data_IF_782163572372
#
_entry.id   IF_782163572372
#
_cell.length_a   1.000
_cell.length_b   1.000
_cell.length_c   1.000
_cell.angle_alpha   90.00
_cell.angle_beta   90.00
_cell.angle_gamma   90.00
#
_symmetry.space_group_name_H-M   'P 1'
#
loop_
_entity.id
_entity.type
_entity.pdbx_description
1 polymer ?
#
# COMPACT_ATOMS: atom_id res chain seq x y z
N UNK A 1 10.60 18.52 -14.55
CA UNK A 1 9.18 18.51 -14.29
C UNK A 1 8.89 18.28 -13.00
N UNK A 2 8.35 18.73 -11.90
CA UNK A 2 7.76 18.17 -11.32
C UNK A 2 7.01 16.60 -11.42
N UNK A 3 6.99 15.96 -10.74
CA UNK A 3 6.02 14.49 -10.45
C UNK A 3 4.91 14.93 -9.81
N UNK A 4 4.19 14.25 -11.05
CA UNK A 4 2.42 14.83 -10.85
C UNK A 4 1.93 13.57 -10.32
N UNK A 5 1.04 13.44 -9.57
CA UNK A 5 -0.06 12.14 -8.93
C UNK A 5 -0.97 11.63 -9.92
N UNK A 6 -1.21 10.65 -10.60
CA UNK A 6 -1.65 10.30 -11.42
C UNK A 6 -2.54 8.87 -11.03
N UNK A 7 -3.69 8.50 -11.29
CA UNK A 7 -4.24 7.30 -11.00
C UNK A 7 -3.98 6.32 -12.27
N UNK A 8 -4.09 5.18 -11.65
CA UNK A 8 -4.04 4.03 -12.24
C UNK A 8 -4.52 2.86 -11.41
N UNK A 9 -5.49 1.96 -11.71
CA UNK A 9 -6.28 1.10 -11.77
C UNK A 9 -5.35 -0.30 -11.67
N UNK A 10 -4.30 -0.33 -12.53
CA UNK A 10 -3.30 -1.47 -12.54
C UNK A 10 -2.30 -0.83 -13.68
N UNK A 11 -0.66 -1.27 -13.81
CA UNK A 11 0.24 -1.07 -14.45
C UNK A 11 -0.02 -1.30 -16.02
N UNK A 12 -1.18 -2.59 -15.98
CA UNK A 12 -1.75 -3.52 -17.21
C UNK A 12 -3.41 -2.63 -17.57
N UNK A 13 -3.74 -1.96 -17.11
CA UNK A 13 -5.07 -1.55 -17.39
C UNK A 13 -5.36 -1.32 -19.17
N UNK A 14 -4.50 -0.72 -19.68
CA UNK A 14 -5.16 -0.19 -20.67
C UNK A 14 -5.05 -1.38 -21.47
N UNK A 15 -4.64 -2.60 -21.54
CA UNK A 15 -4.58 -4.10 -22.16
C UNK A 15 -5.26 -4.93 -21.40
N UNK A 16 -6.51 -4.50 -20.41
CA UNK A 16 -7.31 -5.51 -19.55
C UNK A 16 -8.27 -5.31 -20.38
N UNK A 17 -8.75 -6.64 -20.91
CA UNK A 17 -9.81 -6.51 -21.65
C UNK A 17 -11.45 -7.05 -20.89
N UNK A 18 -11.29 -6.82 -19.70
CA UNK A 18 -12.72 -7.09 -18.98
C UNK A 18 -12.14 -5.86 -18.16
N UNK A 19 -13.40 -5.60 -17.11
CA UNK A 19 -13.68 -4.50 -16.11
C UNK A 19 -12.48 -4.89 -14.86
N UNK A 20 -11.95 -3.74 -14.47
CA UNK A 20 -10.73 -4.05 -13.22
C UNK A 20 -11.11 -4.43 -12.11
N UNK A 21 -12.50 -4.30 -11.40
CA UNK A 21 -13.47 -4.93 -10.63
C UNK A 21 -13.44 -6.59 -10.56
N UNK A 22 -13.00 -7.32 -11.85
CA UNK A 22 -12.96 -8.77 -12.14
C UNK A 22 -11.76 -8.90 -12.11
N UNK A 23 -10.86 -8.51 -12.25
CA UNK A 23 -9.16 -8.94 -11.87
C UNK A 23 -9.40 -8.81 -10.32
N UNK A 24 -9.41 -7.66 -9.82
CA UNK A 24 -9.49 -7.30 -8.42
C UNK A 24 -10.13 -8.36 -7.60
N UNK A 25 -11.39 -8.91 -7.96
CA UNK A 25 -11.62 -10.02 -7.27
C UNK A 25 -11.07 -11.24 -7.26
N UNK A 26 -10.54 -11.73 -8.56
CA UNK A 26 -9.75 -12.77 -9.35
C UNK A 26 -8.42 -12.99 -8.24
N UNK A 27 -8.10 -11.93 -8.39
CA UNK A 27 -6.76 -12.07 -7.19
C UNK A 27 -7.26 -11.99 -5.60
N UNK A 28 -8.18 -11.53 -5.60
CA UNK A 28 -8.93 -11.50 -3.81
C UNK A 28 -8.86 -13.03 -3.88
N UNK A 29 -9.99 -13.88 -4.92
CA UNK A 29 -9.79 -15.25 -4.92
C UNK A 29 -8.62 -15.99 -4.48
N UNK A 30 -7.59 -15.93 -5.51
CA UNK A 30 -6.48 -16.51 -5.18
C UNK A 30 -5.75 -16.77 -4.11
N UNK A 31 -5.90 -15.48 -3.22
CA UNK A 31 -5.05 -15.07 -1.81
C UNK A 31 -5.74 -16.28 -1.27
N UNK A 32 -7.49 -15.99 -1.13
CA UNK A 32 -8.03 -16.58 -0.34
C UNK A 32 -7.80 -18.52 -0.31
N UNK A 33 -8.25 -19.23 -1.30
CA UNK A 33 -7.64 -20.28 -2.13
C UNK A 33 -6.40 -20.88 -1.59
N UNK A 34 -5.11 -19.95 -1.44
CA UNK A 34 -3.81 -20.38 -1.28
C UNK A 34 -3.73 -20.66 0.36
N UNK A 35 -4.74 -19.64 1.27
CA UNK A 35 -4.91 -19.89 2.63
C UNK A 35 -5.27 -20.81 3.03
N UNK A 36 -6.45 -21.24 2.44
CA UNK A 36 -7.39 -22.75 2.44
C UNK A 36 -6.36 -23.64 2.53
N UNK A 37 -5.80 -23.93 1.22
CA UNK A 37 -4.59 -24.72 0.99
C UNK A 37 -3.30 -24.97 1.83
N UNK A 38 -3.45 -24.42 2.93
CA UNK A 38 -2.13 -24.28 3.60
C UNK A 38 -1.01 -23.56 2.80
N UNK A 39 -0.98 -22.61 2.05
CA UNK A 39 0.06 -22.45 1.32
C UNK A 39 -0.09 -20.58 0.93
N UNK A 40 -0.35 -20.06 2.25
CA UNK A 40 -0.73 -18.41 1.98
C UNK A 40 0.14 -17.71 1.38
N UNK A 41 -0.94 -17.20 0.28
CA UNK A 41 0.15 -15.89 -0.53
C UNK A 41 0.60 -14.94 0.45
N UNK A 42 1.67 -14.07 0.50
CA UNK A 42 1.80 -13.07 1.12
C UNK A 42 2.09 -11.86 -0.10
N UNK A 43 1.80 -10.92 0.29
CA UNK A 43 1.62 -9.52 -0.44
C UNK A 43 2.35 -8.34 -0.14
N UNK A 44 3.06 -7.88 -0.13
CA UNK A 44 4.25 -6.60 -0.08
C UNK A 44 3.72 -5.35 -0.98
N UNK A 45 4.11 -4.29 -0.50
CA UNK A 45 3.74 -2.83 -1.04
C UNK A 45 5.27 -2.84 -0.52
N UNK A 46 6.32 -2.58 -1.22
CA UNK A 46 7.32 -1.86 -1.05
C UNK A 46 7.76 -0.30 -1.83
N UNK A 47 7.69 0.40 -0.91
CA UNK A 47 8.20 1.74 -1.72
C UNK A 47 9.76 1.96 -2.29
N UNK A 48 9.68 2.29 -3.34
CA UNK A 48 10.76 2.26 -4.09
C UNK A 48 11.26 3.92 -4.25
N UNK A 49 9.75 4.91 -4.05
CA UNK A 49 9.98 6.28 -4.83
C UNK A 49 10.47 7.39 -3.46
N UNK A 50 9.86 8.24 -3.06
CA UNK A 50 10.29 8.93 -1.91
C UNK A 50 9.31 8.68 -0.56
N UNK A 51 10.14 9.29 1.05
CA UNK A 51 10.35 9.12 2.15
C UNK A 51 10.75 10.79 2.95
N UNK A 52 10.15 10.65 3.74
CA UNK A 52 10.51 12.01 5.06
C UNK A 52 9.81 13.33 4.32
N UNK A 53 8.76 12.82 3.11
CA UNK A 53 8.13 14.00 2.45
C UNK A 53 7.92 14.07 1.25
N UNK A 54 6.87 14.81 0.67
CA UNK A 54 6.72 14.80 -0.77
C UNK A 54 8.14 15.49 -1.71
N UNK A 55 7.90 15.47 -2.90
CA UNK A 55 9.17 15.66 -3.82
C UNK A 55 9.65 16.69 -3.49
N UNK A 56 11.13 17.51 -3.69
CA UNK A 56 11.99 18.58 -3.12
C UNK A 56 11.58 18.65 -1.57
N UNK A 57 11.17 17.95 -0.83
CA UNK A 57 10.92 18.00 0.41
C UNK A 57 11.55 16.45 1.07
N UNK A 58 11.60 15.65 0.76
CA UNK A 58 11.75 14.36 0.85
C UNK A 58 13.11 13.59 0.42
N UNK A 59 13.59 12.62 1.31
CA UNK A 59 14.71 11.54 0.42
C UNK A 59 14.21 10.28 -0.63
N UNK A 60 14.78 10.36 -1.52
CA UNK A 60 14.87 9.11 -2.23
C UNK A 60 15.17 7.71 -1.48
N UNK A 61 14.00 6.79 -1.42
CA UNK A 61 14.57 5.33 -1.08
C UNK A 61 15.64 5.14 -0.86
N UNK A 62 16.52 4.55 -0.14
CA UNK A 62 17.73 3.99 -0.25
C UNK A 62 17.48 2.43 -0.88
N UNK A 63 18.50 2.58 -2.38
CA UNK A 63 18.18 1.04 -2.80
C UNK A 63 18.53 0.01 -2.30
N UNK A 64 19.71 0.25 -0.92
CA UNK A 64 19.65 -1.01 -0.21
C UNK A 64 19.14 -1.14 0.65
N UNK A 65 18.01 -0.42 0.80
CA UNK A 65 16.79 -0.58 2.07
C UNK A 65 15.74 -1.20 1.20
N UNK A 66 15.70 -0.94 0.00
CA UNK A 66 14.78 -1.57 -1.25
C UNK A 66 15.08 -3.08 -1.33
N UNK A 67 16.06 -3.02 -1.69
CA UNK A 67 17.27 -4.65 -1.74
C UNK A 67 16.89 -5.25 -0.49
N UNK A 68 17.23 -4.71 0.40
CA UNK A 68 16.62 -5.87 1.64
C UNK A 68 15.45 -5.78 2.24
N UNK A 69 14.69 -5.41 2.11
CA UNK A 69 13.34 -5.73 2.50
C UNK A 69 12.74 -6.84 1.32
N UNK A 70 12.77 -6.80 0.21
CA UNK A 70 12.94 -7.60 -1.21
C UNK A 70 13.82 -8.86 -0.56
N UNK A 71 14.34 -9.06 -0.42
CA UNK A 71 15.29 -10.23 0.12
C UNK A 71 14.58 -10.75 1.05
N UNK A 72 14.49 -9.90 2.58
CA UNK A 72 14.02 -10.19 3.40
C UNK A 72 12.39 -10.83 3.22
N UNK A 73 11.09 -10.35 2.16
CA UNK A 73 10.02 -10.77 2.08
C UNK A 73 10.43 -12.12 1.31
N UNK A 74 11.37 -12.25 0.00
CA UNK A 74 11.25 -13.62 -0.40
C UNK A 74 11.84 -14.95 0.38
N UNK A 75 12.50 -14.72 1.30
CA UNK A 75 13.50 -15.20 2.00
C UNK A 75 12.31 -15.67 3.43
N UNK A 76 11.37 -15.55 3.42
CA UNK A 76 10.03 -15.25 4.88
C UNK A 76 11.10 -14.96 5.86
N UNK A 77 11.48 -14.10 6.04
CA UNK A 77 12.04 -13.53 6.96
C UNK A 77 11.44 -12.68 8.00
N UNK A 78 10.24 -11.96 6.89
CA UNK A 78 9.32 -11.10 7.28
C UNK A 78 8.09 -11.62 8.46
N UNK A 79 8.39 -13.04 8.17
CA UNK A 79 7.02 -13.43 8.24
C UNK A 79 7.35 -14.13 9.99
N UNK A 80 7.89 -13.82 10.55
CA UNK A 80 8.27 -13.95 11.99
C UNK A 80 8.47 -12.40 12.65
N UNK A 81 8.34 -11.42 12.26
CA UNK A 81 8.31 -9.96 13.09
C UNK A 81 7.08 -9.56 13.42
N UNK A 82 6.93 -9.10 14.34
CA UNK A 82 6.07 -8.22 14.84
C UNK A 82 5.55 -6.98 13.93
N UNK A 83 3.88 -6.59 13.34
CA UNK A 83 3.65 -5.95 12.83
C UNK A 83 2.72 -4.58 13.40
N UNK A 84 2.75 -3.68 13.10
CA UNK A 84 1.74 -2.19 12.80
C UNK A 84 0.91 -1.89 12.27
N UNK A 85 0.05 -1.72 12.88
CA UNK A 85 -0.80 -1.75 12.00
C UNK A 85 -1.60 0.09 11.86
N UNK A 86 -1.29 0.39 10.43
CA UNK A 86 -1.80 1.91 9.57
C UNK A 86 -3.46 1.85 9.81
N UNK A 87 -3.78 3.22 11.17
CA UNK A 87 -5.01 3.35 11.10
C UNK A 87 -5.46 3.93 10.26
N UNK A 88 -5.24 4.52 8.95
CA UNK A 88 -5.92 5.27 7.96
C UNK A 88 -6.16 4.23 6.72
N UNK A 89 -4.56 3.68 6.63
CA UNK A 89 -4.79 2.46 5.43
C UNK A 89 -5.29 1.10 5.58
N UNK A 90 -5.23 0.37 6.82
CA UNK A 90 -5.30 -0.85 7.42
C UNK A 90 -4.09 -1.97 7.15
N UNK A 91 -3.28 -0.73 6.69
CA UNK A 91 -1.29 -1.85 6.18
C UNK A 91 -0.83 -2.45 7.53
N UNK A 92 -0.08 -3.11 7.08
CA UNK A 92 0.75 -3.38 8.24
C UNK A 92 2.09 -3.90 7.81
N UNK A 93 2.83 -2.87 8.63
CA UNK A 93 4.05 -1.89 8.44
C UNK A 93 4.80 -3.44 9.66
N UNK A 94 5.85 -4.12 8.85
CA UNK A 94 7.17 -5.21 10.27
C UNK A 94 7.74 -4.22 10.95
N UNK A 95 7.82 -4.21 11.84
CA UNK A 95 8.50 -3.60 13.41
C UNK A 95 9.90 -3.40 12.93
N UNK A 96 10.61 -4.60 12.46
CA UNK A 96 12.01 -4.79 11.66
C UNK A 96 11.97 -5.43 10.42
N UNK A 97 12.90 -5.02 10.14
CA UNK A 97 13.58 -5.73 9.10
C UNK A 97 15.46 -6.04 8.84
N UNK A 98 15.86 -6.97 8.51
CA UNK A 98 17.78 -7.08 8.67
C UNK A 98 18.03 -6.01 7.25
N UNK A 99 19.10 -5.12 7.75
CA UNK A 99 19.82 -4.39 7.11
C UNK A 99 19.19 -2.70 6.72
N UNK A 100 17.75 -2.72 6.99
CA UNK A 100 16.78 -1.70 7.09
C UNK A 100 16.32 -0.90 8.56
N UNK A 101 16.61 0.34 8.82
CA UNK A 101 16.59 1.12 10.41
C UNK A 101 14.95 1.24 10.13
N UNK A 102 14.45 0.82 11.44
CA UNK A 102 13.05 0.59 11.83
C UNK A 102 12.46 2.15 11.55
N UNK A 103 12.63 2.79 11.67
CA UNK A 103 12.37 4.35 11.29
C UNK A 103 11.73 4.08 10.19
N UNK A 104 12.57 3.75 8.78
CA UNK A 104 12.27 3.99 7.26
C UNK A 104 11.02 2.63 7.44
N UNK A 105 10.85 1.71 7.91
CA UNK A 105 9.28 1.21 7.90
C UNK A 105 7.97 1.18 8.03
N UNK A 106 7.96 2.38 9.31
CA UNK A 106 6.58 3.21 8.68
C UNK A 106 7.26 4.69 8.92
N UNK A 107 6.33 4.86 7.53
CA UNK A 107 6.24 6.01 6.61
C UNK A 107 6.13 7.63 7.22
N UNK A 108 5.24 7.05 8.70
CA UNK A 108 5.29 8.36 9.71
C UNK A 108 6.25 8.76 10.29
N UNK A 109 7.32 8.17 10.58
CA UNK A 109 8.66 7.88 11.44
C UNK A 109 9.58 8.87 10.60
N UNK A 110 9.55 8.71 9.08
CA UNK A 110 10.92 9.67 8.23
C UNK A 110 10.35 11.00 8.38
N UNK A 111 8.93 11.47 8.46
CA UNK A 111 8.83 13.13 8.08
C UNK A 111 9.13 13.48 9.64
N UNK A 112 9.59 14.68 8.90
CA UNK A 112 9.73 15.99 10.72
C UNK A 112 8.67 16.04 10.87
N UNK A 113 7.89 16.79 10.36
CA UNK A 113 6.49 16.85 10.77
C UNK A 113 5.28 15.68 10.56
N UNK A 114 4.77 15.35 11.66
CA UNK A 114 4.11 14.28 11.68
C UNK A 114 2.87 14.46 11.16
N UNK A 115 2.75 16.27 11.83
CA UNK A 115 0.86 16.50 11.51
C UNK A 115 0.59 16.70 9.78
N UNK A 116 2.14 17.08 9.06
CA UNK A 116 1.80 16.97 7.42
C UNK A 116 1.78 16.00 6.79
N UNK A 117 2.54 15.01 7.65
CA UNK A 117 2.56 13.35 6.98
C UNK A 117 0.95 13.01 7.07
N UNK A 118 0.32 13.24 8.38
CA UNK A 118 -1.31 12.85 8.68
C UNK A 118 -2.47 13.34 7.77
N UNK A 119 -2.07 14.66 6.96
CA UNK A 119 -2.86 15.52 6.47
C UNK A 119 -2.40 15.36 5.09
N UNK A 120 -1.63 14.65 4.75
CA UNK A 120 -0.78 13.79 3.05
C UNK A 120 -1.25 12.62 3.19
N UNK A 121 -1.55 11.57 4.22
CA UNK A 121 -2.40 10.74 4.09
C UNK A 121 -3.68 10.77 3.81
N UNK A 122 -4.25 11.74 4.84
CA UNK A 122 -5.96 11.52 4.76
C UNK A 122 -6.22 12.07 2.94
N UNK A 123 -5.86 12.86 2.13
CA UNK A 123 -5.99 13.62 1.26
C UNK A 123 -5.50 12.45 0.57
N UNK A 124 -4.72 11.87 0.91
CA UNK A 124 -4.32 10.64 -0.47
C UNK A 124 -5.75 9.67 0.29
N UNK A 125 -6.24 9.63 0.96
CA UNK A 125 -7.20 8.29 1.73
C UNK A 125 -8.75 8.67 0.81
N UNK A 126 -8.99 10.07 0.86
CA UNK A 126 -10.16 10.95 0.11
C UNK A 126 -9.66 10.55 -1.33
N UNK A 127 -8.67 10.57 -1.73
CA UNK A 127 -8.26 10.30 -3.03
C UNK A 127 -8.29 9.20 -3.75
N UNK A 128 -8.44 7.90 -2.69
CA UNK A 128 -8.81 6.51 -3.18
C UNK A 128 -10.56 6.13 -2.93
N UNK A 129 -10.99 6.76 -2.16
CA UNK A 129 -12.41 6.86 -2.47
C UNK A 129 -12.94 7.50 -3.13
N UNK A 130 -12.87 8.73 -4.13
CA UNK A 130 -13.58 9.53 -5.30
C UNK A 130 -12.85 8.19 -6.26
N UNK A 131 -11.60 7.73 -6.40
CA UNK A 131 -11.45 6.87 -8.00
C UNK A 131 -12.12 5.47 -7.49
N UNK A 132 -12.44 4.99 -6.25
CA UNK A 132 -13.27 3.78 -5.55
C UNK A 132 -14.70 3.85 -6.03
N UNK A 133 -15.42 5.39 -6.21
CA UNK A 133 -16.85 5.43 -6.65
C UNK A 133 -16.85 5.64 -7.85
N UNK A 134 -15.83 5.56 -9.18
CA UNK A 134 -16.15 5.24 -10.20
C UNK A 134 -16.50 3.90 -10.80
N UNK A 135 -16.27 3.01 -9.91
CA UNK A 135 -16.73 1.60 -10.10
C UNK A 135 -17.85 1.16 -9.14
N UNK A 136 -18.41 1.86 -8.50
CA UNK A 136 -19.45 1.25 -7.15
C UNK A 136 -20.54 0.56 -7.89
N UNK A 137 -21.00 1.27 -9.39
CA UNK A 137 -22.50 -0.01 -9.41
C UNK A 137 -21.90 -1.40 -10.14
N UNK A 138 -20.48 -1.50 -9.90
CA UNK A 138 -19.79 -3.02 -10.29
C UNK A 138 -20.44 -4.05 -9.70
N UNK A 139 -21.20 -5.27 -9.28
CA UNK A 139 -21.17 -5.93 -8.19
C UNK A 139 -20.02 -6.59 -7.97
N UNK A 140 -19.07 -6.93 -8.30
CA UNK A 140 -17.83 -7.27 -8.15
C UNK A 140 -17.02 -6.34 -7.10
N UNK A 141 -17.70 -5.12 -7.42
CA UNK A 141 -16.62 -3.94 -6.24
C UNK A 141 -16.95 -3.75 -5.10
N UNK A 142 -17.89 -4.51 -4.48
CA UNK A 142 -18.56 -4.46 -3.08
C UNK A 142 -17.64 -4.66 -2.02
N UNK A 143 -16.58 -5.74 -1.65
CA UNK A 143 -15.91 -6.60 -0.70
C UNK A 143 -14.38 -5.55 -0.98
N UNK A 144 -14.16 -4.73 -2.01
CA UNK A 144 -12.94 -3.93 -2.27
C UNK A 144 -13.17 -2.58 -2.02
N UNK A 145 -14.53 -2.00 -1.69
CA UNK A 145 -15.36 -0.83 -1.40
C UNK A 145 -14.55 -1.05 0.26
N UNK A 146 -15.45 -2.13 0.94
CA UNK A 146 -15.40 -2.30 2.38
C UNK A 146 -13.76 -2.06 3.03
N UNK A 147 -12.94 -2.82 2.05
CA UNK A 147 -11.21 -2.78 2.19
C UNK A 147 -10.29 -1.01 1.64
N UNK A 148 -11.76 -0.19 2.03
CA UNK A 148 -11.03 1.34 1.66
C UNK A 148 -10.44 1.89 2.70
N UNK A 149 -10.17 2.60 2.34
CA UNK A 149 -8.75 3.33 3.72
C UNK A 149 -10.31 4.21 4.34
N UNK A 150 -9.54 4.01 5.85
CA UNK A 150 -10.89 4.35 7.22
C UNK A 150 -10.56 6.04 6.81
N UNK A 151 -11.84 7.03 6.23
CA UNK A 151 -11.97 8.46 6.67
C UNK A 151 -12.40 8.23 8.60
N UNK A 152 -11.98 9.74 8.79
CA UNK A 152 -12.62 9.94 10.08
C UNK A 152 -13.87 10.27 10.11
N UNK A 153 -14.83 10.34 11.04
CA UNK A 153 -16.19 10.60 10.71
C UNK A 153 -16.36 12.19 10.68
N UNK A 154 -15.31 13.17 11.04
CA UNK A 154 -15.29 14.58 10.55
C UNK A 154 -14.21 15.28 9.94
N UNK A 155 -14.04 14.51 9.09
CA UNK A 155 -13.60 14.61 7.83
C UNK A 155 -13.58 15.34 6.57
#
# INVERSE_FOLDING_TARGET
>A
TEPKDTFSACFGLPFLPLHPAKYARLLGRKIEESAVEGQPINVWLINTGWTGGPYGVGNRMKLSYTRAMITAALEGQLNKVTYETDPLFGLHFPTSCPNVPAEVLNPRNTWPDKSKYDLGALALAKRFHDRLAIYADHPDIKPILTAAPVLPQNA
#
